data_IF_534728337740
#
_entry.id   IF_534728337740
#
_cell.length_a   1.000
_cell.length_b   1.000
_cell.length_c   1.000
_cell.angle_alpha   90.00
_cell.angle_beta   90.00
_cell.angle_gamma   90.00
#
_symmetry.space_group_name_H-M   'P 1'
#
loop_
_entity.id
_entity.type
_entity.pdbx_description
1 polymer ?
#
# COMPACT_ATOMS: atom_id res chain seq x y z
N UNK A 1 35.67 31.00 -22.36
CA UNK A 1 36.08 30.66 -21.66
C UNK A 1 34.47 30.72 -20.14
N UNK A 2 33.70 30.14 -20.54
CA UNK A 2 32.47 30.03 -19.34
C UNK A 2 32.94 28.95 -17.96
N UNK A 3 33.77 29.27 -16.92
CA UNK A 3 33.87 28.76 -15.58
C UNK A 3 32.75 28.44 -15.11
N UNK A 4 32.18 27.27 -15.33
CA UNK A 4 31.13 26.71 -14.15
C UNK A 4 31.56 26.40 -13.09
N UNK A 5 31.00 27.10 -12.45
CA UNK A 5 31.02 27.03 -10.86
C UNK A 5 30.39 25.73 -10.50
N UNK A 6 30.60 24.20 -10.14
CA UNK A 6 29.93 23.12 -9.71
C UNK A 6 30.11 23.34 -8.15
N UNK A 7 28.34 23.87 -7.89
CA UNK A 7 28.61 24.15 -6.19
C UNK A 7 28.36 22.75 -5.72
N UNK A 8 29.08 22.93 -4.34
CA UNK A 8 29.68 21.41 -3.52
C UNK A 8 28.38 20.63 -3.14
N UNK A 9 28.14 19.45 -3.46
CA UNK A 9 27.27 18.66 -2.97
C UNK A 9 27.19 18.51 -1.74
N UNK A 10 26.66 18.80 -1.06
CA UNK A 10 26.53 18.50 0.38
C UNK A 10 26.11 17.21 0.90
N UNK A 11 26.91 15.93 1.03
CA UNK A 11 26.23 14.35 1.28
C UNK A 11 25.68 14.48 2.73
N UNK A 12 24.66 14.95 2.83
CA UNK A 12 24.21 14.56 4.45
C UNK A 12 23.94 13.07 4.69
N UNK A 13 25.12 12.64 5.61
CA UNK A 13 24.75 11.26 6.16
C UNK A 13 23.40 10.91 7.07
N UNK A 14 22.70 10.05 5.66
CA UNK A 14 21.50 9.59 6.42
C UNK A 14 22.00 8.76 7.56
N UNK A 15 21.30 9.12 8.77
CA UNK A 15 21.17 7.94 10.19
C UNK A 15 20.83 6.54 9.53
N UNK A 16 21.94 6.22 9.80
CA UNK A 16 22.28 4.11 9.76
C UNK A 16 20.89 4.09 10.82
N UNK A 17 19.76 3.55 10.49
CA UNK A 17 18.82 3.07 11.43
C UNK A 17 19.39 1.67 11.55
N UNK A 18 19.74 1.35 12.79
CA UNK A 18 20.43 -0.17 13.03
C UNK A 18 19.15 -0.68 12.52
N UNK A 19 19.77 -2.28 12.05
CA UNK A 19 18.85 -2.92 11.81
C UNK A 19 18.81 -3.66 12.89
N UNK A 20 17.14 -3.67 13.47
CA UNK A 20 16.70 -3.98 14.63
C UNK A 20 16.32 -5.41 14.60
N UNK A 21 16.91 -6.22 15.38
CA UNK A 21 16.55 -7.79 15.41
C UNK A 21 15.47 -8.15 15.42
N UNK A 22 14.49 -8.72 13.64
CA UNK A 22 13.07 -9.20 14.67
C UNK A 22 13.15 -9.48 16.14
N UNK A 23 11.48 -9.09 17.19
CA UNK A 23 11.38 -10.05 18.21
C UNK A 23 11.60 -11.40 18.30
N UNK A 24 12.50 -12.38 18.88
CA UNK A 24 12.79 -13.63 18.60
C UNK A 24 11.42 -14.20 18.99
N UNK A 25 10.33 -13.88 19.28
CA UNK A 25 9.02 -14.50 19.62
C UNK A 25 7.84 -13.71 18.92
N UNK A 26 7.54 -14.22 17.69
CA UNK A 26 6.31 -14.06 17.32
C UNK A 26 5.38 -14.20 18.04
N UNK A 27 4.29 -13.44 18.75
CA UNK A 27 3.13 -14.17 19.32
C UNK A 27 2.32 -15.38 18.37
N UNK A 28 2.12 -16.27 18.97
CA UNK A 28 1.15 -17.60 18.87
C UNK A 28 0.56 -16.60 18.26
N UNK A 29 -0.09 -17.35 17.12
CA UNK A 29 -1.86 -17.31 16.52
C UNK A 29 -2.88 -16.81 17.35
N UNK A 30 -3.91 -16.26 17.19
CA UNK A 30 -5.13 -15.89 17.80
C UNK A 30 -5.87 -17.47 18.16
N UNK A 31 -6.40 -18.01 19.01
CA UNK A 31 -7.75 -19.33 18.93
C UNK A 31 -7.78 -19.63 17.84
N UNK A 32 -8.52 -17.94 17.21
CA UNK A 32 -9.18 -18.24 15.68
C UNK A 32 -8.34 -18.35 14.26
N UNK A 33 -7.29 -18.56 14.64
CA UNK A 33 -6.02 -18.85 13.55
C UNK A 33 -5.52 -17.33 13.01
N UNK A 34 -6.36 -16.48 13.38
CA UNK A 34 -5.45 -14.78 13.05
C UNK A 34 -4.19 -14.88 12.96
N UNK A 35 -2.96 -14.41 12.64
CA UNK A 35 -1.83 -13.59 13.28
C UNK A 35 -1.79 -12.47 12.91
N UNK A 36 -1.86 -11.73 13.61
CA UNK A 36 -1.81 -10.25 14.28
C UNK A 36 0.03 -9.93 13.29
N UNK A 37 -0.21 -8.60 12.70
CA UNK A 37 0.71 -8.34 11.64
C UNK A 37 1.55 -7.12 12.96
N UNK A 38 2.59 -7.56 13.49
CA UNK A 38 3.04 -6.69 14.18
C UNK A 38 4.61 -6.25 13.30
N UNK A 39 4.47 -4.66 14.04
CA UNK A 39 5.46 -4.32 13.81
C UNK A 39 6.82 -4.33 15.36
N UNK A 40 8.28 -4.18 14.72
CA UNK A 40 9.30 -4.22 16.26
C UNK A 40 9.01 -3.51 17.37
N UNK A 41 8.14 -2.61 17.19
CA UNK A 41 7.55 -1.91 18.81
C UNK A 41 6.28 -2.76 19.06
N UNK A 42 6.14 -3.44 19.02
CA UNK A 42 4.38 -4.10 19.35
C UNK A 42 3.43 -3.83 18.72
N UNK A 43 3.31 -2.99 17.67
CA UNK A 43 1.98 -2.07 17.15
C UNK A 43 1.31 -3.27 16.49
N UNK A 44 0.33 -3.49 16.41
CA UNK A 44 -0.64 -4.16 15.73
C UNK A 44 -1.29 -2.96 14.46
N UNK A 45 -0.91 -3.24 12.62
CA UNK A 45 -1.19 -3.39 11.49
C UNK A 45 -2.96 -4.01 11.50
N UNK A 46 -3.73 -3.03 11.37
CA UNK A 46 -5.46 -3.09 11.17
C UNK A 46 -5.95 -2.95 9.88
N UNK A 47 -5.18 -1.82 9.10
CA UNK A 47 -5.44 -1.40 8.28
C UNK A 47 -4.84 -1.82 7.15
N UNK A 48 -5.42 -1.46 6.07
CA UNK A 48 -4.95 -2.11 4.63
C UNK A 48 -5.27 -0.84 3.90
N UNK A 49 -4.25 -0.61 2.94
CA UNK A 49 -4.44 0.34 2.19
C UNK A 49 -4.43 -0.65 0.40
N UNK A 50 -5.29 -0.75 -0.19
CA UNK A 50 -5.49 -1.73 -1.09
C UNK A 50 -5.04 -0.24 -2.54
N UNK A 51 -4.05 -0.21 -3.58
CA UNK A 51 -3.59 0.39 -4.58
C UNK A 51 -4.06 -0.40 -5.66
N UNK A 52 -5.34 -0.23 -6.48
CA UNK A 52 -6.58 -0.32 -7.07
C UNK A 52 -5.99 -0.49 -8.93
N UNK A 53 -5.12 0.92 -9.02
CA UNK A 53 -4.55 1.15 -10.12
C UNK A 53 -3.49 2.20 -10.17
N UNK A 54 -2.38 2.53 -11.07
CA UNK A 54 -1.93 3.43 -11.23
C UNK A 54 -2.38 4.75 -12.16
N UNK A 55 -3.22 4.64 -12.57
CA UNK A 55 -3.86 5.79 -13.95
C UNK A 55 -4.34 6.15 -13.18
N UNK A 56 -4.02 7.86 -13.53
CA UNK A 56 -4.59 8.78 -12.82
C UNK A 56 -5.40 10.05 -13.95
N UNK A 57 -6.27 10.25 -13.75
CA UNK A 57 -7.19 11.73 -14.43
C UNK A 57 -6.66 13.26 -13.98
N UNK A 58 -6.09 12.90 -13.14
CA UNK A 58 -5.74 14.51 -12.47
C UNK A 58 -4.51 14.46 -12.49
N UNK A 59 -3.84 15.95 -12.01
CA UNK A 59 -2.52 16.29 -12.53
C UNK A 59 -1.84 17.04 -11.14
N UNK A 60 -2.04 16.92 -10.12
CA UNK A 60 -1.60 17.15 -8.42
C UNK A 60 -0.11 17.60 -8.53
N UNK A 61 0.00 19.31 -8.28
CA UNK A 61 1.01 19.83 -8.62
C UNK A 61 2.23 18.75 -8.10
N UNK A 62 2.20 18.05 -6.98
CA UNK A 62 2.93 17.84 -5.83
C UNK A 62 3.27 16.16 -5.81
N UNK A 63 2.36 15.67 -7.19
CA UNK A 63 2.22 14.21 -7.74
C UNK A 63 2.78 13.95 -8.36
N UNK A 64 1.90 14.52 -10.12
CA UNK A 64 2.50 13.91 -10.89
C UNK A 64 2.68 15.56 -12.06
N UNK A 65 4.14 15.20 -12.85
CA UNK A 65 3.98 15.91 -13.58
C UNK A 65 3.17 16.03 -15.07
N UNK A 66 2.89 17.34 -15.46
CA UNK A 66 1.96 17.48 -16.75
C UNK A 66 1.30 16.85 -17.52
N UNK A 67 2.60 15.93 -17.99
CA UNK A 67 2.72 15.57 -18.93
C UNK A 67 2.02 13.68 -18.75
N UNK A 68 2.08 13.80 -17.50
CA UNK A 68 2.09 12.30 -16.73
C UNK A 68 2.91 11.33 -16.94
N UNK A 69 2.58 10.25 -16.06
CA UNK A 69 3.83 8.70 -16.09
C UNK A 69 3.17 7.94 -16.77
N UNK A 70 4.41 6.52 -17.47
CA UNK A 70 3.84 5.47 -18.44
C UNK A 70 2.73 4.77 -17.27
N UNK A 71 2.11 4.14 -17.25
CA UNK A 71 1.27 3.14 -16.82
C UNK A 71 1.81 2.08 -16.89
N UNK A 72 1.74 1.30 -15.93
CA UNK A 72 1.73 -0.14 -16.10
C UNK A 72 0.65 -0.93 -16.84
N UNK A 73 1.11 -2.20 -17.42
CA UNK A 73 0.45 -2.78 -18.38
C UNK A 73 -0.39 -3.45 -17.66
N UNK A 74 -1.68 -3.68 -18.34
CA UNK A 74 -3.15 -4.17 -17.38
C UNK A 74 -2.59 -5.67 -16.78
N UNK A 75 -1.74 -6.26 -17.98
CA UNK A 75 -1.59 -7.55 -17.49
C UNK A 75 -0.34 -7.76 -16.45
N UNK A 76 0.07 -7.12 -15.35
CA UNK A 76 0.82 -6.45 -14.61
C UNK A 76 -0.13 -5.91 -13.22
N UNK A 77 -0.97 -5.73 -13.60
CA UNK A 77 -2.14 -5.41 -12.31
C UNK A 77 -2.95 -6.29 -12.07
N UNK A 78 -2.86 -6.18 -10.35
CA UNK A 78 -4.44 -7.71 -10.36
C UNK A 78 -5.28 -7.73 -11.00
N UNK A 79 -5.86 -9.11 -11.16
CA UNK A 79 -7.23 -8.67 -11.09
C UNK A 79 -8.42 -8.60 -10.36
N UNK A 80 -9.35 -8.51 -10.83
CA UNK A 80 -10.18 -8.51 -9.24
C UNK A 80 -11.10 -9.55 -8.31
N UNK A 81 -10.25 -10.80 -9.23
CA UNK A 81 -10.58 -11.82 -8.07
C UNK A 81 -9.32 -12.17 -7.21
N UNK A 82 -7.90 -11.59 -7.95
CA UNK A 82 -7.11 -11.51 -6.97
C UNK A 82 -6.75 -10.48 -5.70
N UNK A 83 -7.57 -9.36 -6.31
CA UNK A 83 -7.37 -8.11 -5.03
C UNK A 83 -8.57 -8.69 -3.97
N UNK A 84 -10.06 -8.84 -4.36
CA UNK A 84 -10.63 -9.57 -3.35
C UNK A 84 -10.00 -10.89 -2.55
N UNK A 85 -9.64 -11.42 -3.12
CA UNK A 85 -8.21 -12.93 -2.61
C UNK A 85 -7.59 -12.15 -1.53
N UNK A 86 -6.31 -11.02 -1.97
CA UNK A 86 -5.69 -10.67 -0.74
C UNK A 86 -6.54 -10.14 0.27
N UNK A 87 -7.88 -9.13 -0.34
CA UNK A 87 -7.96 -8.40 0.85
C UNK A 87 -8.99 -9.53 1.89
N UNK A 88 -9.54 -10.45 1.36
CA UNK A 88 -9.89 -12.26 2.14
C UNK A 88 -8.96 -12.20 3.23
N UNK A 89 -8.06 -12.48 2.62
CA UNK A 89 -6.66 -12.99 3.07
C UNK A 89 -6.14 -12.51 4.59
N UNK A 90 -5.91 -10.95 4.31
CA UNK A 90 -5.85 -10.01 5.01
C UNK A 90 -6.65 -9.82 6.53
N UNK A 91 -8.21 -10.16 5.85
CA UNK A 91 -9.29 -9.97 7.59
C UNK A 91 -8.89 -11.26 8.30
N UNK A 92 -9.10 -12.16 7.39
CA UNK A 92 -9.22 -13.53 7.83
C UNK A 92 -8.17 -14.28 8.22
N UNK A 93 -7.36 -14.06 7.93
CA UNK A 93 -5.64 -14.52 8.62
C UNK A 93 -5.08 -13.51 9.22
N UNK A 94 -4.84 -12.24 8.88
CA UNK A 94 -4.06 -11.07 9.54
C UNK A 94 -4.43 -10.45 10.32
N UNK A 95 -5.64 -10.17 10.36
CA UNK A 95 -6.56 -9.43 11.71
C UNK A 95 -6.53 -8.41 11.11
N UNK A 96 -6.69 -7.69 9.68
CA UNK A 96 -7.02 -6.48 9.23
C UNK A 96 -8.53 -6.55 9.55
N UNK A 97 -9.23 -5.14 10.15
CA UNK A 97 -10.45 -4.36 10.50
C UNK A 97 -10.93 -3.01 9.24
N UNK A 98 -9.81 -2.68 8.72
CA UNK A 98 -10.16 -1.68 8.08
C UNK A 98 -9.35 -1.47 6.57
N UNK A 99 -10.47 -1.00 5.56
CA UNK A 99 -9.59 -1.23 4.20
C UNK A 99 -9.46 0.13 3.65
N UNK A 100 -8.53 0.31 3.01
CA UNK A 100 -8.91 1.72 2.41
C UNK A 100 -8.32 1.69 0.97
N UNK A 101 -9.36 1.79 0.07
CA UNK A 101 -8.82 2.12 -1.76
C UNK A 101 -7.99 2.96 -1.83
N UNK A 102 -7.02 3.24 -2.96
CA UNK A 102 -6.25 4.13 -3.16
C UNK A 102 -5.79 3.82 -4.22
N UNK A 103 -4.72 4.41 -5.04
CA UNK A 103 -3.98 3.88 -6.29
C UNK A 103 -3.39 5.40 -6.98
N UNK A 104 -3.86 5.58 -7.94
CA UNK A 104 -3.93 6.99 -8.92
C UNK A 104 -4.81 7.68 -8.54
N UNK A 105 -5.83 7.45 -9.53
CA UNK A 105 -7.13 7.97 -8.87
C UNK A 105 -8.59 6.67 -9.23
N UNK A 106 -8.61 5.92 -7.80
CA UNK A 106 -9.35 4.84 -7.76
C UNK A 106 -10.97 4.67 -8.56
N UNK A 107 -11.40 5.96 -8.59
CA UNK A 107 -12.51 6.21 -9.28
C UNK A 107 -12.69 5.50 -11.10
N UNK A 108 -11.25 5.62 -11.71
CA UNK A 108 -10.95 5.03 -12.73
C UNK A 108 -10.68 3.55 -12.85
N UNK A 109 -10.86 2.56 -12.07
CA UNK A 109 -10.88 1.07 -12.10
C UNK A 109 -12.67 0.98 -12.22
N UNK A 110 -12.72 0.31 -13.53
CA UNK A 110 -14.26 0.19 -14.01
C UNK A 110 -14.97 -0.77 -12.80
N UNK A 111 -14.21 -1.76 -12.21
CA UNK A 111 -14.66 -2.50 -11.23
C UNK A 111 -14.35 -2.53 -9.89
N UNK A 112 -14.83 -1.15 -9.79
CA UNK A 112 -14.23 -1.03 -8.40
C UNK A 112 -15.34 -1.32 -7.19
N UNK A 113 -16.86 -0.87 -8.15
CA UNK A 113 -18.00 -1.33 -7.21
C UNK A 113 -17.85 -2.70 -6.58
N UNK A 114 -17.48 -3.60 -7.70
CA UNK A 114 -17.70 -4.96 -7.39
C UNK A 114 -16.75 -5.37 -6.29
N UNK A 115 -15.66 -4.24 -6.82
CA UNK A 115 -14.14 -4.98 -5.47
C UNK A 115 -15.03 -4.64 -3.56
N UNK A 116 -15.91 -3.21 -4.58
CA UNK A 116 -16.41 -2.72 -2.68
C UNK A 116 -16.92 -3.35 -2.28
N UNK A 117 -18.28 -4.16 -3.29
CA UNK A 117 -19.18 -5.14 -2.12
C UNK A 117 -19.09 -6.32 -2.10
N UNK A 118 -17.71 -6.88 -2.61
CA UNK A 118 -17.35 -7.99 -2.13
C UNK A 118 -16.33 -7.83 -0.89
N UNK A 119 -15.73 -6.45 -0.72
CA UNK A 119 -14.91 -6.04 0.74
C UNK A 119 -16.07 -6.31 1.85
N UNK A 120 -17.31 -5.47 1.87
CA UNK A 120 -18.11 -5.19 2.32
C UNK A 120 -18.66 -6.87 3.31
N UNK A 121 -18.85 -7.55 2.14
CA UNK A 121 -19.15 -8.71 2.98
C UNK A 121 -18.70 -9.47 3.85
N UNK A 122 -17.30 -9.04 4.12
CA UNK A 122 -16.55 -9.28 5.01
C UNK A 122 -16.19 -8.20 6.57
N UNK A 123 -17.92 -7.89 6.63
CA UNK A 123 -17.72 -6.90 7.65
C UNK A 123 -16.56 -5.86 8.47
N UNK A 124 -16.02 -5.18 6.96
CA UNK A 124 -15.33 -4.23 7.41
C UNK A 124 -15.54 -2.88 7.84
N UNK A 125 -14.66 -2.14 8.22
CA UNK A 125 -15.22 -0.66 7.98
C UNK A 125 -14.03 -0.44 6.75
N UNK A 126 -15.08 0.20 5.77
CA UNK A 126 -14.70 0.84 4.45
C UNK A 126 -14.20 2.16 4.67
N UNK A 127 -12.76 2.81 3.88
CA UNK A 127 -12.57 4.35 4.01
C UNK A 127 -11.70 5.07 2.65
#
# INVERSE_FOLDING_TARGET
MTSSSQQPVVSLPLPTVGRAKPPADLPAPAADGTRALLDRYGRQARDLRVSLTDRCNLRCTYCMPAEGLEWMPTEQTLSDEETIRLIRIGVGKLGIRQVRFTGGEPLLRKSLEKIIAATKELRLSLI
#
